data_IF_404718529484
#
_entry.id   IF_404718529484
#
_cell.length_a   1.000
_cell.length_b   1.000
_cell.length_c   1.000
_cell.angle_alpha   90.00
_cell.angle_beta   90.00
_cell.angle_gamma   90.00
#
_symmetry.space_group_name_H-M   'P 1'
#
loop_
_entity.id
_entity.type
_entity.pdbx_description
1 polymer ?
#
# COMPACT_ATOMS: atom_id res chain seq x y z
N UNK A 1 -8.72 69.63 41.63
CA UNK A 1 -10.61 68.89 41.36
C UNK A 1 -10.61 67.26 40.56
N UNK A 2 -11.33 66.69 41.15
CA UNK A 2 -11.72 65.39 41.01
C UNK A 2 -11.15 64.80 39.63
N UNK A 3 -11.04 63.45 39.54
CA UNK A 3 -11.31 61.96 40.30
C UNK A 3 -12.13 61.43 38.96
N UNK A 4 -12.14 60.34 38.42
CA UNK A 4 -11.79 58.71 39.02
C UNK A 4 -11.46 57.98 38.19
N UNK A 5 -11.28 56.95 38.71
CA UNK A 5 -11.43 55.21 38.35
C UNK A 5 -12.50 54.44 38.06
N UNK A 6 -12.71 54.02 36.53
CA UNK A 6 -13.77 53.73 36.48
C UNK A 6 -13.81 51.42 36.29
N UNK A 7 -13.86 50.77 37.12
CA UNK A 7 -13.85 49.50 37.25
C UNK A 7 -15.05 48.82 36.60
N UNK A 8 -14.90 47.90 36.49
CA UNK A 8 -15.79 46.36 36.55
C UNK A 8 -16.55 46.38 35.20
N UNK A 9 -17.75 45.00 35.19
CA UNK A 9 -17.52 43.82 35.85
C UNK A 9 -17.06 42.36 35.19
N UNK A 10 -16.62 41.71 35.80
CA UNK A 10 -16.91 39.90 35.57
C UNK A 10 -18.15 39.28 35.59
N UNK A 11 -18.41 38.99 34.47
CA UNK A 11 -19.32 37.75 34.63
C UNK A 11 -19.37 36.48 35.16
N UNK A 12 -19.52 36.36 36.37
CA UNK A 12 -19.87 34.46 36.89
C UNK A 12 -21.39 34.51 35.91
N UNK A 13 -21.36 33.32 35.47
CA UNK A 13 -22.45 32.46 34.98
C UNK A 13 -22.68 31.20 35.88
N UNK A 14 -23.94 31.10 36.78
CA UNK A 14 -24.23 30.33 37.40
C UNK A 14 -24.48 29.22 36.69
N UNK A 15 -24.46 27.98 36.99
CA UNK A 15 -25.10 26.73 37.18
C UNK A 15 -26.62 26.69 37.04
N UNK A 16 -27.01 25.89 35.84
CA UNK A 16 -28.61 25.44 36.06
C UNK A 16 -28.35 23.95 35.42
N UNK A 17 -28.60 22.50 36.20
CA UNK A 17 -28.52 21.25 35.94
C UNK A 17 -29.79 21.09 35.32
N UNK A 18 -30.22 20.23 34.12
CA UNK A 18 -31.61 19.60 34.03
C UNK A 18 -30.77 18.61 32.77
N UNK A 19 -30.84 17.15 33.06
CA UNK A 19 -31.98 16.45 33.23
C UNK A 19 -31.33 15.25 32.10
N UNK A 20 -30.71 13.86 32.75
CA UNK A 20 -30.63 12.94 31.80
C UNK A 20 -31.42 12.00 31.64
N UNK A 21 -32.00 11.39 30.31
CA UNK A 21 -32.44 10.33 29.83
C UNK A 21 -31.30 9.08 29.29
N UNK A 22 -31.29 7.94 30.20
CA UNK A 22 -31.64 6.91 29.48
C UNK A 22 -29.98 5.79 28.80
N UNK A 23 -29.22 5.65 28.77
CA UNK A 23 -28.34 4.70 28.45
C UNK A 23 -29.19 3.41 28.00
N UNK A 24 -29.13 3.22 26.47
CA UNK A 24 -29.63 1.77 26.37
C UNK A 24 -28.06 1.14 25.70
N UNK A 25 -27.47 0.02 26.57
CA UNK A 25 -26.15 -0.88 26.15
C UNK A 25 -27.20 -1.68 25.06
N UNK A 26 -26.82 -1.65 23.65
CA UNK A 26 -26.60 -2.43 22.24
C UNK A 26 -24.63 -3.21 22.59
N UNK A 27 -25.02 -4.73 22.87
CA UNK A 27 -24.00 -5.60 23.13
C UNK A 27 -24.53 -5.95 20.96
N UNK A 28 -23.29 -6.58 20.70
CA UNK A 28 -23.49 -7.71 19.21
C UNK A 28 -23.08 -6.58 18.13
N UNK A 29 -22.41 -7.36 17.48
CA UNK A 29 -21.46 -8.53 17.38
C UNK A 29 -20.46 -8.36 15.85
N UNK A 30 -19.64 -9.24 15.64
CA UNK A 30 -18.39 -9.11 14.79
C UNK A 30 -18.97 -8.54 13.11
N UNK A 31 -18.38 -7.87 12.60
CA UNK A 31 -18.41 -7.32 10.90
C UNK A 31 -17.75 -9.17 10.79
N UNK A 32 -17.61 -9.73 9.80
CA UNK A 32 -16.63 -10.30 8.84
C UNK A 32 -16.68 -9.71 7.82
N UNK A 33 -15.77 -9.88 6.80
CA UNK A 33 -15.31 -9.20 5.54
C UNK A 33 -16.06 -9.40 4.08
N UNK A 34 -16.20 -8.51 3.59
CA UNK A 34 -16.86 -7.87 1.77
C UNK A 34 -16.80 -9.52 1.50
N UNK A 35 -17.86 -9.21 1.13
CA UNK A 35 -18.45 -10.34 0.07
C UNK A 35 -18.39 -9.34 -1.14
N UNK A 36 -16.65 -10.69 -1.98
CA UNK A 36 -17.00 -10.48 -3.51
C UNK A 36 -17.75 -11.75 -4.42
N UNK A 37 -18.65 -11.04 -5.45
CA UNK A 37 -19.59 -12.37 -5.97
C UNK A 37 -18.68 -12.43 -7.45
N UNK A 38 -18.05 -13.85 -6.96
CA UNK A 38 -17.73 -14.50 -8.43
C UNK A 38 -18.60 -15.15 -9.37
N UNK A 39 -18.44 -14.95 -10.94
CA UNK A 39 -19.09 -15.64 -12.04
C UNK A 39 -18.37 -17.02 -11.91
N UNK A 40 -19.05 -18.33 -11.93
CA UNK A 40 -18.06 -19.55 -12.15
C UNK A 40 -17.37 -19.63 -14.15
N UNK A 41 -16.71 -20.18 -14.28
CA UNK A 41 -16.34 -20.82 -15.44
C UNK A 41 -16.15 -22.16 -15.33
N UNK A 42 -16.40 -22.95 -16.49
CA UNK A 42 -17.09 -24.14 -16.97
C UNK A 42 -15.99 -25.28 -16.70
N UNK A 43 -16.11 -26.43 -15.52
CA UNK A 43 -15.60 -27.42 -15.63
C UNK A 43 -15.69 -28.45 -16.37
N UNK A 44 -15.02 -28.99 -17.15
CA UNK A 44 -14.67 -30.59 -18.03
C UNK A 44 -13.10 -30.81 -18.50
N UNK A 45 -13.38 -31.94 -17.16
CA UNK A 45 -12.22 -32.75 -17.03
C UNK A 45 -12.93 -34.11 -17.67
N UNK A 46 -11.68 -35.12 -18.34
CA UNK A 46 -12.11 -36.47 -19.00
C UNK A 46 -11.95 -37.52 -17.80
N UNK A 47 -12.21 -38.61 -17.67
CA UNK A 47 -11.75 -39.71 -16.93
C UNK A 47 -10.68 -40.59 -16.12
N UNK A 48 -10.07 -40.56 -15.67
CA UNK A 48 -9.04 -41.60 -15.26
C UNK A 48 -9.20 -42.92 -15.05
N UNK A 49 -8.08 -44.04 -16.08
CA UNK A 49 -8.22 -44.91 -16.00
C UNK A 49 -7.84 -45.74 -15.06
N UNK A 50 -7.46 -47.03 -14.18
CA UNK A 50 -6.96 -47.46 -12.88
C UNK A 50 -5.66 -47.99 -12.95
N UNK A 51 -5.17 -48.26 -11.73
CA UNK A 51 -4.13 -48.63 -11.57
C UNK A 51 -3.42 -49.97 -11.07
N UNK A 52 -2.78 -50.53 -11.93
CA UNK A 52 -2.13 -51.81 -11.77
C UNK A 52 -0.83 -51.63 -9.90
N UNK A 53 -1.34 -52.72 -9.45
CA UNK A 53 -0.34 -53.19 -8.25
C UNK A 53 0.75 -53.88 -8.24
N UNK A 54 2.15 -53.68 -8.22
CA UNK A 54 3.12 -54.86 -7.86
C UNK A 54 4.31 -54.12 -8.00
N UNK A 55 5.29 -53.89 -7.02
CA UNK A 55 6.09 -54.62 -6.38
C UNK A 55 6.78 -53.92 -5.43
N UNK A 56 7.43 -54.76 -4.46
CA UNK A 56 8.16 -54.33 -3.25
C UNK A 56 9.63 -54.45 -3.34
N UNK A 57 10.24 -53.84 -3.32
CA UNK A 57 12.20 -53.71 -2.99
C UNK A 57 12.67 -52.92 -2.18
N UNK A 58 13.20 -53.29 -1.40
CA UNK A 58 14.01 -53.03 -0.13
C UNK A 58 15.66 -52.51 -0.56
N UNK A 59 15.54 -51.62 -0.55
CA UNK A 59 17.06 -50.59 -0.23
C UNK A 59 17.30 -49.39 0.54
N UNK A 60 17.81 -49.12 1.39
CA UNK A 60 19.62 -48.78 1.49
C UNK A 60 19.74 -47.78 1.03
N UNK A 61 20.20 -46.99 2.55
CA UNK A 61 19.79 -45.33 2.71
C UNK A 61 21.32 -45.15 2.28
N UNK A 62 20.88 -43.33 1.86
CA UNK A 62 21.41 -41.91 1.95
C UNK A 62 21.12 -40.91 1.95
N UNK A 63 21.68 -40.28 3.00
CA UNK A 63 21.33 -39.10 3.33
C UNK A 63 20.87 -38.03 1.50
N UNK A 64 19.44 -37.80 2.43
CA UNK A 64 18.84 -36.64 0.73
C UNK A 64 20.03 -35.50 1.18
N UNK A 65 20.38 -34.94 0.77
CA UNK A 65 21.00 -33.36 0.44
C UNK A 65 19.73 -32.82 0.48
N UNK A 66 18.80 -32.42 1.03
CA UNK A 66 17.73 -31.19 0.37
C UNK A 66 18.21 -30.12 -0.59
N UNK A 67 17.75 -30.58 -1.36
CA UNK A 67 18.14 -29.50 -2.96
C UNK A 67 17.29 -28.59 -2.32
N UNK A 68 17.97 -27.15 -1.61
CA UNK A 68 17.13 -26.08 -1.40
C UNK A 68 16.57 -25.90 -3.23
N UNK A 69 15.07 -26.01 -2.99
CA UNK A 69 14.88 -25.95 -4.05
C UNK A 69 13.74 -24.48 -3.91
N UNK A 70 14.44 -23.24 -5.13
CA UNK A 70 14.16 -22.06 -4.89
C UNK A 70 12.85 -22.22 -4.77
N UNK A 71 11.68 -21.41 -4.48
CA UNK A 71 10.69 -21.31 -4.30
C UNK A 71 10.41 -19.91 -4.89
N UNK A 72 9.44 -20.31 -5.77
CA UNK A 72 8.62 -18.59 -6.51
C UNK A 72 7.37 -18.80 -6.62
N UNK A 73 7.00 -17.43 -6.43
CA UNK A 73 5.54 -16.79 -6.67
C UNK A 73 5.08 -16.58 -7.71
N UNK A 74 4.24 -17.07 -8.13
CA UNK A 74 3.80 -16.89 -9.92
C UNK A 74 3.40 -15.59 -10.17
N UNK A 75 3.07 -14.90 -11.26
CA UNK A 75 2.68 -13.50 -11.68
C UNK A 75 1.34 -13.97 -11.84
N UNK A 76 0.45 -14.32 -10.49
CA UNK A 76 -1.02 -14.58 -10.75
C UNK A 76 -1.99 -13.82 -11.09
N UNK A 77 -1.73 -12.53 -11.12
CA UNK A 77 -2.84 -11.15 -11.82
C UNK A 77 -2.17 -10.68 -13.01
N UNK A 78 -1.18 -11.13 -13.89
CA UNK A 78 -0.84 -11.67 -15.43
C UNK A 78 -1.76 -11.75 -16.05
N UNK A 79 -2.34 -10.71 -17.05
CA UNK A 79 -3.21 -11.53 -18.15
C UNK A 79 -4.76 -10.88 -17.48
N UNK A 80 -4.78 -10.24 -16.70
CA UNK A 80 -6.08 -9.88 -16.04
C UNK A 80 -5.93 -8.38 -15.77
N UNK A 81 -5.03 -7.99 -14.52
CA UNK A 81 -4.75 -6.45 -14.35
C UNK A 81 -4.07 -5.73 -14.91
N UNK A 82 -2.57 -6.71 -15.60
CA UNK A 82 -2.20 -6.28 -15.90
C UNK A 82 -1.04 -7.10 -17.35
N UNK A 83 -0.70 -6.35 -18.74
CA UNK A 83 -0.46 -7.58 -19.96
C UNK A 83 0.65 -8.51 -19.44
N UNK A 84 0.34 -10.05 -19.86
CA UNK A 84 1.12 -11.27 -19.36
C UNK A 84 2.18 -11.26 -20.81
N UNK A 85 2.03 -10.57 -21.75
CA UNK A 85 3.22 -10.67 -22.65
C UNK A 85 4.45 -9.38 -22.54
N UNK A 86 5.38 -10.21 -22.09
CA UNK A 86 6.74 -9.40 -21.09
C UNK A 86 6.88 -8.03 -22.28
N UNK A 87 6.88 -8.49 -23.61
CA UNK A 87 7.12 -7.65 -24.78
C UNK A 87 6.34 -5.99 -24.95
N UNK A 88 5.08 -6.84 -24.61
CA UNK A 88 4.13 -5.57 -24.70
C UNK A 88 4.07 -4.98 -23.58
N UNK A 89 3.96 -5.48 -22.39
CA UNK A 89 4.22 -4.87 -21.11
C UNK A 89 5.21 -3.87 -20.70
N UNK A 90 6.58 -4.30 -21.77
CA UNK A 90 7.63 -3.35 -21.73
C UNK A 90 7.56 -1.79 -22.08
N UNK A 91 6.77 -2.19 -23.39
CA UNK A 91 6.36 -1.14 -24.47
C UNK A 91 5.42 0.05 -23.70
N UNK A 92 4.05 -0.92 -22.57
CA UNK A 92 3.69 0.05 -22.04
C UNK A 92 4.28 0.81 -21.22
N UNK A 93 5.27 0.38 -20.32
CA UNK A 93 5.31 0.67 -19.49
C UNK A 93 6.61 2.10 -19.59
N UNK A 94 7.24 1.83 -20.85
CA UNK A 94 8.34 2.78 -21.61
C UNK A 94 7.52 3.79 -21.41
N UNK A 95 6.34 3.81 -22.71
CA UNK A 95 5.82 4.32 -23.47
C UNK A 95 5.18 5.85 -21.76
N UNK A 96 4.13 5.13 -21.04
CA UNK A 96 4.30 6.06 -19.53
C UNK A 96 5.09 6.43 -19.22
N UNK A 97 6.71 6.07 -18.81
CA UNK A 97 7.92 6.28 -18.29
C UNK A 97 8.42 7.64 -19.05
N UNK A 98 8.10 7.83 -20.39
CA UNK A 98 9.00 8.81 -21.78
C UNK A 98 7.95 9.61 -21.19
N UNK A 99 6.87 9.94 -21.04
CA UNK A 99 5.86 11.08 -20.63
C UNK A 99 5.91 12.13 -19.35
N UNK A 100 6.75 11.25 -18.32
CA UNK A 100 7.49 12.16 -17.63
C UNK A 100 8.86 12.75 -17.27
N UNK A 101 8.81 14.12 -16.69
CA UNK A 101 10.25 14.25 -16.34
C UNK A 101 10.99 13.35 -15.11
N UNK A 102 11.89 13.61 -14.72
CA UNK A 102 12.51 13.28 -13.35
C UNK A 102 12.62 14.64 -12.41
N UNK A 103 12.02 15.05 -12.15
CA UNK A 103 12.11 16.00 -10.84
C UNK A 103 12.09 15.51 -9.48
N UNK A 104 12.10 14.86 -9.18
CA UNK A 104 12.37 14.67 -7.75
C UNK A 104 13.56 13.09 -7.33
N UNK A 105 14.17 13.02 -8.29
CA UNK A 105 15.51 12.01 -8.15
C UNK A 105 16.50 12.50 -7.00
N UNK A 106 17.02 11.63 -6.31
CA UNK A 106 16.64 9.99 -6.24
C UNK A 106 15.24 10.05 -4.86
N UNK A 107 14.72 9.26 -5.61
CA UNK A 107 13.49 8.91 -4.52
C UNK A 107 13.63 7.95 -3.06
N UNK A 108 13.68 8.25 -1.95
CA UNK A 108 13.93 7.02 -0.66
C UNK A 108 12.90 6.50 -0.58
N UNK A 109 11.60 7.06 -1.16
CA UNK A 109 10.21 6.51 -1.18
C UNK A 109 9.03 6.95 -2.31
N UNK A 110 8.05 6.18 -2.70
CA UNK A 110 7.25 6.52 -3.41
C UNK A 110 6.35 6.06 -2.99
N UNK A 111 4.91 7.18 -2.79
CA UNK A 111 3.42 6.44 -2.90
C UNK A 111 3.31 6.36 -4.24
N UNK A 112 2.25 4.62 -4.34
CA UNK A 112 2.09 4.74 -6.20
C UNK A 112 0.59 3.83 -6.35
N UNK A 113 -0.42 3.79 -6.92
CA UNK A 113 -1.61 3.12 -7.16
C UNK A 113 -1.51 1.57 -7.47
N UNK A 114 -2.06 1.00 -7.21
CA UNK A 114 -2.20 -0.79 -7.24
C UNK A 114 -3.50 -1.51 -8.24
N UNK A 115 -4.65 -0.44 -8.74
CA UNK A 115 -5.16 -0.93 -9.40
C UNK A 115 -4.82 -1.13 -10.88
N UNK A 116 -5.47 -2.17 -11.73
CA UNK A 116 -5.14 -2.48 -12.99
C UNK A 116 -4.73 -1.75 -13.87
N UNK A 117 -3.20 -1.69 -14.72
CA UNK A 117 -2.48 -0.86 -15.30
C UNK A 117 -3.45 -0.01 -16.37
N UNK A 118 -4.60 -0.11 -17.10
CA UNK A 118 -5.44 0.34 -17.78
C UNK A 118 -5.78 1.59 -17.10
N UNK A 119 -6.22 1.76 -15.78
CA UNK A 119 -6.74 2.96 -15.25
C UNK A 119 -5.85 3.74 -14.63
N UNK A 120 -4.39 3.04 -14.09
CA UNK A 120 -3.75 3.80 -13.24
C UNK A 120 -1.97 4.02 -13.72
N UNK A 121 -1.65 3.41 -14.69
CA UNK A 121 -0.79 2.90 -15.14
C UNK A 121 0.03 4.50 -15.73
N UNK A 122 -0.81 4.93 -16.30
CA UNK A 122 -0.11 6.36 -16.84
C UNK A 122 0.11 7.33 -15.53
N UNK A 123 -0.33 7.25 -14.26
CA UNK A 123 -0.67 8.00 -13.00
C UNK A 123 0.98 7.52 -12.38
N UNK A 124 1.17 5.88 -12.01
CA UNK A 124 2.24 5.24 -11.55
C UNK A 124 3.32 5.84 -12.07
N UNK A 125 4.11 5.89 -13.31
CA UNK A 125 4.83 6.18 -14.41
C UNK A 125 5.00 7.44 -13.35
N UNK A 126 4.54 8.62 -13.07
CA UNK A 126 5.02 9.58 -11.82
C UNK A 126 5.82 9.32 -10.94
N UNK A 127 5.55 8.58 -10.51
CA UNK A 127 6.53 8.16 -8.93
C UNK A 127 7.27 7.46 -9.68
N UNK A 128 7.18 6.39 -10.09
CA UNK A 128 8.29 5.53 -10.70
C UNK A 128 9.40 6.20 -11.66
N UNK A 129 9.31 7.22 -11.98
CA UNK A 129 10.25 8.07 -13.05
C UNK A 129 11.43 8.21 -12.18
N UNK A 130 11.16 9.14 -10.62
CA UNK A 130 11.73 9.58 -9.54
C UNK A 130 12.23 8.55 -8.95
N UNK A 131 12.58 7.14 -9.12
CA UNK A 131 13.74 6.25 -8.88
C UNK A 131 14.99 6.06 -9.66
N UNK A 132 15.91 6.44 -9.14
CA UNK A 132 17.43 6.35 -9.71
C UNK A 132 17.68 5.15 -9.59
N UNK A 133 18.23 4.12 -11.04
CA UNK A 133 18.91 2.86 -10.85
C UNK A 133 20.13 2.96 -10.60
N UNK A 134 20.60 4.39 -10.61
CA UNK A 134 21.96 4.00 -10.32
C UNK A 134 22.55 4.11 -8.69
N UNK A 135 21.87 4.41 -8.34
CA UNK A 135 21.72 4.34 -6.24
C UNK A 135 20.80 3.20 -5.82
N UNK A 136 19.69 3.22 -6.44
CA UNK A 136 18.76 2.19 -5.15
C UNK A 136 19.66 0.49 -5.84
N UNK A 137 19.31 -0.10 -4.17
CA UNK A 137 19.48 -1.35 -4.84
C UNK A 137 18.86 -2.34 -3.93
N UNK A 138 17.88 -1.81 -2.94
CA UNK A 138 17.10 -2.20 -2.64
C UNK A 138 15.78 -2.02 -1.75
N UNK A 139 15.19 -2.74 -2.76
CA UNK A 139 13.16 -1.88 -2.87
C UNK A 139 12.56 -2.93 -1.93
N UNK A 140 11.81 -1.82 -1.21
CA UNK A 140 10.78 -2.49 0.07
C UNK A 140 9.71 -2.30 -0.31
N UNK A 141 8.39 -3.25 -0.93
CA UNK A 141 6.97 -2.49 -1.50
C UNK A 141 6.28 -3.33 -0.23
N UNK A 142 5.64 -2.22 0.12
CA UNK A 142 4.64 -2.07 0.96
C UNK A 142 3.40 -1.76 0.73
N UNK A 143 2.48 -3.14 0.56
CA UNK A 143 1.08 -3.49 0.37
C UNK A 143 0.31 -3.49 1.07
N UNK A 144 -0.98 -3.13 1.54
CA UNK A 144 -2.09 -3.41 2.14
C UNK A 144 -2.55 -4.78 1.90
N UNK A 145 -3.19 -5.83 2.94
CA UNK A 145 -4.01 -6.97 2.57
C UNK A 145 -5.57 -6.63 2.41
N UNK A 146 -6.22 -7.36 1.07
CA UNK A 146 -7.43 -7.39 0.76
C UNK A 146 -8.22 -8.30 1.42
N UNK A 147 -7.18 -9.56 0.92
CA UNK A 147 -8.28 -10.64 1.42
C UNK A 147 -8.09 -11.26 3.12
N UNK A 148 -6.83 -11.66 3.66
CA UNK A 148 -6.85 -11.88 4.55
C UNK A 148 -6.95 -10.91 5.85
N UNK A 149 -7.88 -11.54 7.35
CA UNK A 149 -7.56 -10.51 8.47
C UNK A 149 -5.96 -10.80 8.73
N UNK A 150 -4.97 -9.55 8.80
CA UNK A 150 -3.86 -9.36 9.50
C UNK A 150 -3.58 -8.29 10.36
N UNK A 151 -3.63 -8.51 11.71
CA UNK A 151 -3.59 -6.99 12.66
C UNK A 151 -1.84 -7.00 12.69
N UNK A 152 -1.13 -7.55 11.92
CA UNK A 152 0.48 -7.17 11.79
C UNK A 152 0.91 -7.03 10.60
N UNK A 153 2.06 -7.12 9.58
CA UNK A 153 2.53 -7.10 9.37
C UNK A 153 3.34 -8.36 8.56
N UNK A 154 3.60 -9.65 7.48
CA UNK A 154 3.54 -10.82 6.65
C UNK A 154 4.13 -10.46 5.83
N UNK A 155 5.69 -11.43 5.81
CA UNK A 155 6.65 -11.42 4.60
C UNK A 155 6.39 -12.80 3.95
N UNK A 156 7.30 -12.88 2.87
CA UNK A 156 6.40 -14.38 1.81
C UNK A 156 7.78 -15.26 2.79
N UNK A 157 6.76 -16.26 1.99
CA UNK A 157 7.38 -17.45 2.00
C UNK A 157 8.45 -17.97 0.88
N UNK A 158 8.80 -17.36 0.11
CA UNK A 158 9.11 -18.17 -1.71
C UNK A 158 10.65 -16.46 -1.11
N UNK A 159 11.49 -17.44 -2.39
CA UNK A 159 12.67 -16.49 -2.78
C UNK A 159 12.80 -15.60 -3.43
N UNK A 160 11.72 -16.01 -5.08
CA UNK A 160 11.77 -15.22 -6.11
C UNK A 160 10.15 -15.08 -6.30
N UNK A 161 9.83 -13.65 -6.91
CA UNK A 161 8.76 -13.10 -7.27
C UNK A 161 8.92 -13.16 -8.82
N UNK A 162 8.28 -13.72 -9.88
CA UNK A 162 8.49 -13.85 -11.06
C UNK A 162 7.32 -12.41 -11.78
N UNK A 163 7.82 -12.13 -12.62
CA UNK A 163 6.78 -11.16 -13.45
C UNK A 163 7.44 -11.09 -15.00
N UNK A 164 6.47 -10.43 -15.97
CA UNK A 164 6.28 -11.15 -17.88
C UNK A 164 7.90 -10.08 -18.14
N UNK A 165 8.52 -9.73 -17.29
CA UNK A 165 9.93 -8.80 -17.69
C UNK A 165 10.79 -9.36 -17.20
N UNK A 166 10.83 -9.66 -16.24
CA UNK A 166 12.13 -10.71 -15.59
C UNK A 166 11.88 -11.00 -13.94
N UNK A 167 12.30 -12.06 -13.63
CA UNK A 167 11.82 -12.46 -11.98
C UNK A 167 12.57 -11.81 -10.96
N UNK A 168 12.26 -11.10 -10.05
CA UNK A 168 12.76 -10.57 -8.53
C UNK A 168 12.92 -11.05 -7.77
N UNK A 169 14.43 -11.14 -7.08
CA UNK A 169 15.33 -12.20 -5.79
C UNK A 169 14.59 -11.09 -4.81
N UNK A 170 14.04 -11.82 -3.62
CA UNK A 170 13.59 -11.13 -2.26
C UNK A 170 15.36 -11.46 -1.50
N UNK A 171 15.58 -9.76 -0.50
CA UNK A 171 16.68 -9.68 0.13
C UNK A 171 16.75 -10.86 1.17
N UNK A 172 17.44 -12.01 1.17
CA UNK A 172 17.74 -12.96 1.81
C UNK A 172 18.28 -12.26 3.65
N UNK A 173 18.77 -11.49 3.51
CA UNK A 173 19.62 -10.99 4.32
C UNK A 173 18.77 -10.11 5.41
N UNK A 174 18.03 -9.01 4.62
CA UNK A 174 16.86 -8.28 5.39
C UNK A 174 15.56 -8.84 5.88
N UNK A 175 15.28 -10.09 4.69
CA UNK A 175 13.77 -10.90 5.29
C UNK A 175 14.61 -11.59 6.46
N UNK A 176 15.78 -12.14 6.54
CA UNK A 176 16.12 -12.69 8.21
C UNK A 176 16.31 -11.83 9.32
N UNK A 177 16.96 -10.72 9.27
CA UNK A 177 16.73 -9.25 10.48
C UNK A 177 14.93 -9.32 10.59
N UNK A 178 14.36 -8.77 9.56
CA UNK A 178 12.90 -8.74 9.78
C UNK A 178 12.63 -9.75 11.06
N UNK A 179 12.47 -10.86 9.99
CA UNK A 179 11.80 -12.30 10.83
C UNK A 179 12.26 -12.14 12.43
N UNK A 180 13.72 -12.23 12.54
CA UNK A 180 14.44 -12.23 13.86
C UNK A 180 13.90 -11.28 14.90
N UNK A 181 13.19 -10.01 14.46
CA UNK A 181 12.25 -9.03 15.20
C UNK A 181 10.82 -10.00 15.72
N UNK A 182 10.57 -10.43 15.67
CA UNK A 182 9.54 -11.61 15.94
C UNK A 182 8.23 -10.51 15.65
N UNK A 183 8.24 -9.39 14.87
CA UNK A 183 6.79 -8.48 14.80
C UNK A 183 6.35 -9.19 13.43
N UNK A 184 6.59 -9.71 12.47
CA UNK A 184 6.05 -10.08 11.41
C UNK A 184 5.27 -11.67 11.34
N UNK A 185 4.38 -11.89 10.33
CA UNK A 185 4.22 -13.34 10.48
C UNK A 185 4.50 -13.72 8.69
N UNK A 186 4.49 -15.16 8.62
CA UNK A 186 4.69 -15.83 7.31
C UNK A 186 3.33 -15.77 6.78
N UNK A 187 3.67 -15.64 4.95
CA UNK A 187 2.78 -15.48 4.01
C UNK A 187 2.21 -17.11 3.79
N UNK A 188 1.35 -17.57 3.50
CA UNK A 188 1.47 -19.24 2.74
C UNK A 188 1.44 -18.60 1.34
N UNK A 189 2.08 -19.00 0.53
CA UNK A 189 2.08 -19.15 -0.85
C UNK A 189 1.02 -18.43 -1.26
N UNK A 190 -0.30 -19.48 -0.91
CA UNK A 190 -1.70 -18.94 -1.86
C UNK A 190 -2.13 -17.57 -1.25
N UNK A 191 -1.84 -17.25 0.49
CA UNK A 191 -1.80 -15.94 0.13
C UNK A 191 -1.26 -14.61 -0.13
N UNK A 192 -0.25 -15.11 -0.73
CA UNK A 192 0.99 -14.69 -1.43
C UNK A 192 0.57 -14.03 -3.38
N UNK A 193 -0.29 -15.25 -3.62
CA UNK A 193 -0.61 -15.17 -4.49
C UNK A 193 -2.08 -14.55 -5.26
N UNK A 194 -2.60 -14.56 -3.99
CA UNK A 194 -4.10 -14.18 -3.66
C UNK A 194 -4.33 -12.87 -3.88
N UNK A 195 -3.10 -11.88 -3.21
CA UNK A 195 -3.11 -10.67 -2.79
C UNK A 195 -2.07 -9.86 -4.12
N UNK A 196 -2.76 -8.64 -4.95
CA UNK A 196 -2.46 -8.13 -5.66
C UNK A 196 -1.70 -6.82 -5.30
N UNK A 197 -1.88 -5.94 -4.38
CA UNK A 197 -1.34 -5.08 -3.78
C UNK A 197 0.22 -4.46 -3.68
N UNK A 198 0.53 -5.46 -3.74
CA UNK A 198 2.49 -5.69 -4.00
C UNK A 198 2.95 -5.78 -5.11
N UNK A 199 1.92 -7.05 -5.86
CA UNK A 199 2.16 -7.32 -7.32
C UNK A 199 1.63 -6.25 -8.37
N UNK A 200 1.13 -5.91 -8.48
CA UNK A 200 0.86 -4.37 -9.02
C UNK A 200 2.51 -3.39 -9.40
N UNK A 201 3.37 -3.85 -8.28
CA UNK A 201 4.86 -2.50 -8.36
C UNK A 201 5.45 -3.43 -9.12
N UNK A 202 5.47 -4.93 -9.25
CA UNK A 202 6.68 -5.56 -9.66
C UNK A 202 6.87 -5.57 -10.74
N UNK A 203 5.75 -5.35 -11.82
CA UNK A 203 6.35 -4.86 -13.41
C UNK A 203 7.12 -3.63 -13.06
N UNK A 204 6.29 -2.33 -12.73
CA UNK A 204 6.74 -1.26 -12.66
C UNK A 204 8.43 -0.72 -11.96
N UNK A 205 8.56 -2.22 -11.04
CA UNK A 205 9.96 -2.02 -9.91
C UNK A 205 10.88 -2.85 -11.40
N UNK A 206 10.53 -3.72 -11.67
CA UNK A 206 11.39 -4.36 -13.52
C UNK A 206 11.98 -3.70 -14.37
N UNK A 207 11.36 -2.76 -14.41
CA UNK A 207 10.85 -1.61 -15.70
C UNK A 207 12.43 -0.68 -15.57
N UNK A 208 11.81 0.21 -14.11
CA UNK A 208 12.80 1.20 -13.24
C UNK A 208 14.07 0.88 -13.15
N UNK A 209 14.10 -0.02 -12.95
CA UNK A 209 15.67 -1.05 -12.35
C UNK A 209 16.49 -1.67 -13.40
N UNK A 210 15.77 -1.63 -15.24
CA UNK A 210 16.32 -2.29 -16.23
C UNK A 210 17.74 -2.37 -16.62
N UNK A 211 18.02 -1.36 -16.04
CA UNK A 211 19.38 -0.77 -16.43
C UNK A 211 20.59 -1.71 -15.36
N UNK A 212 19.90 -2.08 -14.51
CA UNK A 212 20.83 -2.55 -13.45
C UNK A 212 20.21 -4.22 -12.69
N UNK A 213 19.70 -4.66 -14.05
CA UNK A 213 18.47 -5.83 -12.88
C UNK A 213 18.92 -6.76 -12.52
N UNK A 214 20.10 -7.46 -12.41
CA UNK A 214 20.99 -8.30 -11.89
C UNK A 214 21.49 -7.76 -10.14
N UNK A 215 21.49 -6.48 -10.08
CA UNK A 215 22.29 -5.71 -8.87
C UNK A 215 21.46 -5.31 -7.76
N UNK A 216 19.73 -5.63 -7.68
CA UNK A 216 19.16 -5.10 -6.30
C UNK A 216 17.94 -6.53 -6.20
N UNK A 217 17.95 -6.21 -5.09
CA UNK A 217 16.60 -7.31 -4.74
C UNK A 217 15.20 -6.22 -4.08
N UNK A 218 14.28 -7.65 -3.76
CA UNK A 218 12.83 -6.69 -3.17
C UNK A 218 12.77 -7.09 -1.91
N UNK A 219 11.90 -6.51 -0.78
CA UNK A 219 10.99 -6.70 0.15
C UNK A 219 10.22 -6.65 0.05
N UNK A 220 9.26 -7.43 -0.36
CA UNK A 220 7.70 -7.24 -0.08
C UNK A 220 7.09 -7.47 1.48
N UNK A 221 6.53 -6.58 1.81
CA UNK A 221 5.87 -7.12 3.07
C UNK A 221 4.62 -6.27 2.76
N UNK A 222 3.71 -7.61 3.38
CA UNK A 222 2.46 -7.40 3.12
C UNK A 222 1.78 -6.63 4.51
N UNK A 223 0.77 -5.59 4.42
CA UNK A 223 0.70 -4.89 5.47
C UNK A 223 -0.96 -5.27 6.14
N UNK A 224 -1.36 -5.40 7.13
CA UNK A 224 -2.71 -5.72 7.63
C UNK A 224 -3.68 -4.43 8.38
N UNK A 225 -3.99 -4.97 9.01
CA UNK A 225 -5.08 -3.47 9.09
C UNK A 225 -4.49 -2.76 10.77
N UNK A 226 -3.47 -2.58 10.68
CA UNK A 226 -2.17 -2.15 11.91
C UNK A 226 -3.38 -0.76 13.13
N UNK A 227 -3.15 -1.58 14.34
CA UNK A 227 -3.37 -0.05 15.05
C UNK A 227 -2.19 1.15 14.77
N UNK A 228 -2.69 2.14 15.26
CA UNK A 228 -1.66 3.58 15.86
C UNK A 228 -0.42 3.02 16.12
N UNK A 229 -0.29 2.28 17.39
CA UNK A 229 0.64 1.62 18.07
C UNK A 229 2.01 0.88 17.17
N UNK A 230 0.66 0.22 16.25
CA UNK A 230 1.69 -0.65 15.24
C UNK A 230 2.28 0.11 14.03
N UNK A 231 1.62 1.29 13.77
CA UNK A 231 2.20 1.89 12.73
C UNK A 231 3.36 2.26 13.21
N UNK A 232 3.40 3.01 14.23
CA UNK A 232 4.28 3.40 15.35
C UNK A 232 5.42 2.67 15.52
N UNK A 233 5.20 1.21 16.26
CA UNK A 233 6.48 0.47 15.88
C UNK A 233 7.26 -0.16 14.66
N UNK A 234 6.36 -0.72 13.79
CA UNK A 234 6.69 -0.84 12.19
C UNK A 234 7.67 0.58 11.78
N UNK A 235 7.21 1.73 11.81
CA UNK A 235 7.66 2.94 11.19
C UNK A 235 9.13 3.26 11.79
N UNK A 236 8.60 3.19 13.06
CA UNK A 236 10.07 2.45 14.31
C UNK A 236 11.08 1.90 13.44
N UNK A 237 10.20 0.59 13.63
CA UNK A 237 11.52 -0.03 12.69
C UNK A 237 12.05 -0.09 11.32
N UNK A 238 11.32 0.26 10.41
CA UNK A 238 11.47 0.59 9.47
C UNK A 238 12.46 1.59 8.80
N UNK A 239 12.55 2.77 9.82
CA UNK A 239 13.13 3.65 9.49
C UNK A 239 14.35 3.79 9.22
N UNK A 240 15.39 2.72 10.46
CA UNK A 240 16.82 2.75 9.46
C UNK A 240 17.06 1.81 8.10
N UNK A 241 16.13 1.35 7.79
CA UNK A 241 16.30 0.37 6.34
C UNK A 241 15.54 2.09 5.74
N UNK A 242 14.91 2.99 5.49
CA UNK A 242 14.61 3.96 5.29
C UNK A 242 16.09 5.12 5.22
N UNK A 243 16.57 5.09 6.00
CA UNK A 243 17.62 6.03 6.28
C UNK A 243 19.14 5.55 5.17
N UNK A 244 18.75 4.68 4.64
CA UNK A 244 19.68 3.91 3.57
C UNK A 244 19.60 4.16 2.49
N UNK A 245 20.52 4.99 2.19
CA UNK A 245 20.83 5.85 0.51
C UNK A 245 20.55 4.69 -0.78
N UNK A 246 20.77 3.22 -0.46
CA UNK A 246 20.69 2.45 -1.28
C UNK A 246 19.26 1.68 -1.34
N UNK A 247 18.19 2.05 -0.37
CA UNK A 247 16.88 1.70 0.10
C UNK A 247 15.96 2.51 -0.30
N UNK A 248 14.80 2.05 -1.41
CA UNK A 248 13.69 2.55 -1.51
C UNK A 248 12.48 1.85 -1.03
N UNK A 249 11.24 2.91 -0.27
CA UNK A 249 10.35 2.49 -0.56
C UNK A 249 9.09 2.32 -1.05
N UNK A 250 8.44 1.86 -1.62
CA UNK A 250 7.35 1.24 -2.26
C UNK A 250 6.23 1.37 -1.66
N UNK A 251 5.36 2.55 -1.22
CA UNK A 251 3.96 2.24 -0.37
C UNK A 251 3.11 1.98 -1.72
N UNK A 252 2.28 1.10 -1.46
CA UNK A 252 1.01 0.84 -2.36
C UNK A 252 -0.13 1.46 -1.40
N UNK A 253 -0.56 2.48 -2.41
CA UNK A 253 -2.31 2.99 -2.21
C UNK A 253 -2.61 3.73 -3.25
N UNK A 254 -4.25 3.13 -3.59
CA UNK A 254 -5.43 3.73 -4.30
C UNK A 254 -5.49 4.62 -3.25
N UNK A 255 -6.44 5.92 -3.79
CA UNK A 255 -7.24 7.05 -2.78
C UNK A 255 -8.85 6.81 -2.39
N UNK A 256 -9.38 7.69 -2.47
CA UNK A 256 -10.68 7.40 -2.65
C UNK A 256 -11.79 6.20 -3.22
N UNK A 257 -12.12 5.72 -2.69
CA UNK A 257 -13.27 4.43 -3.34
C UNK A 257 -14.53 4.98 -3.11
N UNK A 258 -15.28 5.48 -3.77
CA UNK A 258 -16.17 6.91 -3.96
C UNK A 258 -17.58 5.66 -4.88
N UNK A 259 -18.92 5.89 -4.08
CA UNK A 259 -19.93 4.87 -4.88
C UNK A 259 -20.51 4.05 -3.76
N UNK A 260 -21.74 3.93 -4.08
CA UNK A 260 -22.89 3.08 -3.12
C UNK A 260 -21.88 1.50 -3.27
N UNK A 261 -21.35 1.14 -4.36
CA UNK A 261 -20.84 -0.08 -4.35
C UNK A 261 -19.98 -0.49 -3.00
N UNK A 262 -19.06 0.82 -2.35
CA UNK A 262 -17.91 0.42 -1.64
C UNK A 262 -18.88 1.34 -0.30
N UNK A 263 -20.05 1.34 -0.14
CA UNK A 263 -20.61 2.11 1.18
C UNK A 263 -19.76 3.38 1.65
N UNK A 264 -19.64 4.03 0.52
CA UNK A 264 -18.84 5.61 0.90
C UNK A 264 -19.48 6.35 -0.17
N UNK A 265 -19.67 7.41 0.21
CA UNK A 265 -20.56 8.22 -0.69
C UNK A 265 -20.04 9.93 0.06
N UNK A 266 -19.28 9.95 0.72
CA UNK A 266 -18.88 11.51 1.52
C UNK A 266 -19.06 12.34 0.27
N UNK A 267 -19.97 13.78 0.14
CA UNK A 267 -19.73 14.66 -0.56
C UNK A 267 -20.24 15.97 0.24
N UNK A 268 -19.32 16.97 -0.14
CA UNK A 268 -18.90 17.83 0.29
C UNK A 268 -19.61 19.14 -0.63
N UNK A 269 -20.77 19.28 -0.75
CA UNK A 269 -21.45 20.49 -1.58
C UNK A 269 -20.82 22.05 -1.96
N UNK A 270 -19.88 22.23 -0.95
CA UNK A 270 -19.20 23.20 -1.43
C UNK A 270 -18.01 22.98 -2.14
N UNK A 271 -17.87 21.72 -2.56
CA UNK A 271 -16.40 22.03 -3.52
C UNK A 271 -17.13 21.54 -5.47
N UNK A 272 -18.56 21.73 -5.21
CA UNK A 272 -18.80 21.41 -6.67
C UNK A 272 -19.28 20.34 -6.95
N UNK A 273 -19.42 19.84 -8.03
CA UNK A 273 -19.20 18.62 -8.79
C UNK A 273 -19.07 17.06 -7.78
N UNK A 274 -19.38 16.00 -7.72
CA UNK A 274 -18.97 14.92 -6.73
C UNK A 274 -17.95 14.91 -7.04
N UNK A 275 -17.71 14.82 -8.37
CA UNK A 275 -15.52 14.18 -8.87
C UNK A 275 -15.07 15.37 -8.15
N UNK A 276 -15.12 16.94 -8.17
CA UNK A 276 -14.45 18.16 -7.13
C UNK A 276 -14.33 17.49 -5.73
N UNK A 277 -15.60 17.15 -5.27
CA UNK A 277 -15.63 16.78 -3.67
C UNK A 277 -14.65 15.62 -3.23
N UNK A 278 -14.30 14.83 -4.08
CA UNK A 278 -13.89 13.35 -4.13
C UNK A 278 -12.30 14.17 -4.74
N UNK A 279 -11.69 15.16 -5.23
CA UNK A 279 -10.68 15.53 -5.06
C UNK A 279 -10.25 16.63 -4.14
N UNK A 280 -10.90 17.24 -4.22
CA UNK A 280 -10.73 17.77 -2.40
C UNK A 280 -10.71 17.14 -1.28
N UNK A 281 -11.09 16.06 -1.28
CA UNK A 281 -11.35 15.19 0.27
C UNK A 281 -9.70 14.17 -0.09
N UNK A 282 -9.29 14.01 -1.58
CA UNK A 282 -8.09 13.54 -1.60
C UNK A 282 -6.93 14.51 -1.89
N UNK A 283 -7.14 15.06 -1.82
CA UNK A 283 -6.25 16.63 -2.10
C UNK A 283 -5.71 16.94 -0.43
N UNK A 284 -6.57 16.62 0.78
CA UNK A 284 -6.13 17.11 1.61
C UNK A 284 -5.83 16.48 2.52
N UNK A 285 -5.90 14.82 2.38
CA UNK A 285 -5.12 13.97 2.61
C UNK A 285 -3.63 13.49 2.31
N UNK A 286 -3.43 14.10 1.25
CA UNK A 286 -2.45 13.73 -0.01
C UNK A 286 -1.30 15.45 0.82
N UNK A 287 -2.08 16.20 1.06
CA UNK A 287 -1.30 17.62 1.24
C UNK A 287 -1.03 17.29 2.92
N UNK A 288 -1.69 16.99 3.66
CA UNK A 288 -1.10 16.23 5.09
C UNK A 288 -0.16 15.38 5.08
N UNK A 289 -0.46 14.40 3.98
CA UNK A 289 0.99 13.61 3.57
C UNK A 289 2.39 14.23 3.21
N UNK A 290 2.21 15.13 2.40
CA UNK A 290 3.43 16.07 2.25
C UNK A 290 3.87 16.98 3.21
N UNK A 291 2.93 17.91 4.47
CA UNK A 291 3.88 17.82 6.01
C UNK A 291 4.25 16.91 6.74
N UNK A 292 4.56 15.59 6.46
CA UNK A 292 4.76 14.75 6.77
C UNK A 292 4.65 14.23 8.33
N UNK A 293 3.43 14.48 8.85
CA UNK A 293 2.60 14.08 10.05
C UNK A 293 1.82 12.75 10.05
N UNK A 294 2.36 12.22 11.02
CA UNK A 294 1.12 10.73 10.61
C UNK A 294 0.07 11.17 11.80
N UNK A 295 0.11 11.97 12.48
CA UNK A 295 -1.34 11.65 13.94
C UNK A 295 -2.04 13.24 13.01
N UNK A 296 -1.91 13.95 12.32
CA UNK A 296 -2.81 15.00 11.37
C UNK A 296 -3.13 13.93 10.07
N UNK A 297 -2.41 12.77 9.64
CA UNK A 297 -2.90 11.67 9.02
C UNK A 297 -4.28 10.99 9.59
N UNK A 298 -3.65 10.44 10.82
CA UNK A 298 -4.50 9.53 11.42
C UNK A 298 -5.82 10.24 11.68
N UNK A 299 -6.02 11.93 11.87
CA UNK A 299 -7.08 12.61 12.24
C UNK A 299 -7.82 12.62 11.32
N UNK A 300 -7.11 12.91 10.23
CA UNK A 300 -7.99 13.13 9.00
C UNK A 300 -8.94 11.85 8.58
N UNK A 301 -8.37 10.95 8.87
CA UNK A 301 -8.91 9.34 8.35
C UNK A 301 -9.77 9.26 9.65
N UNK A 302 -9.76 9.60 10.80
CA UNK A 302 -11.08 9.32 12.11
C UNK A 302 -12.31 10.55 11.49
N UNK A 303 -12.03 11.58 10.89
CA UNK A 303 -12.91 12.49 10.38
C UNK A 303 -13.29 12.33 9.17
N UNK A 304 -13.03 11.91 8.27
CA UNK A 304 -13.79 12.11 6.83
C UNK A 304 -13.81 10.25 6.56
N UNK A 305 -13.16 9.44 7.12
CA UNK A 305 -12.88 7.73 7.08
C UNK A 305 -12.68 7.78 5.43
N UNK A 306 -12.49 8.58 4.38
CA UNK A 306 -11.57 8.40 3.46
C UNK A 306 -11.15 6.84 3.24
N UNK A 307 -11.66 6.18 2.03
CA UNK A 307 -11.46 4.86 1.88
C UNK A 307 -10.01 4.70 0.72
N UNK A 308 -9.13 5.62 1.53
CA UNK A 308 -7.32 4.96 1.01
C UNK A 308 -7.34 3.66 1.50
N UNK A 309 -7.25 3.28 0.86
CA UNK A 309 -6.87 1.38 1.01
C UNK A 309 -5.49 1.37 1.39
N UNK A 310 -4.46 1.46 0.84
CA UNK A 310 -3.04 2.28 2.13
C UNK A 310 -2.87 2.79 2.40
N UNK A 311 -3.47 3.08 3.78
CA UNK A 311 -3.78 4.20 4.84
C UNK A 311 -2.92 3.45 5.88
N UNK A 312 -2.61 2.12 6.26
CA UNK A 312 -1.69 1.63 7.28
C UNK A 312 -0.57 1.20 6.58
N UNK A 313 -0.09 1.10 5.60
CA UNK A 313 1.06 1.38 4.77
C UNK A 313 2.08 2.94 4.58
N UNK A 314 0.59 3.57 4.61
CA UNK A 314 1.07 5.61 4.45
C UNK A 314 1.31 5.70 6.19
N UNK A 315 0.88 5.36 7.02
CA UNK A 315 1.28 5.09 8.80
C UNK A 315 2.27 5.38 9.15
N UNK A 316 2.63 4.15 8.35
CA UNK A 316 4.04 3.03 8.45
C UNK A 316 5.16 3.93 7.91
N UNK A 317 5.33 4.49 6.93
CA UNK A 317 5.98 5.53 6.15
C UNK A 317 6.05 6.72 7.02
N UNK A 318 5.13 7.46 7.09
CA UNK A 318 5.00 8.64 7.66
C UNK A 318 5.60 8.69 9.13
N UNK A 319 5.29 7.41 10.25
CA UNK A 319 5.81 7.65 11.44
C UNK A 319 7.38 6.86 11.44
N UNK A 320 8.17 6.02 10.28
CA UNK A 320 9.04 6.00 9.61
C UNK A 320 10.16 7.32 9.40
N UNK A 321 9.37 8.36 8.80
CA UNK A 321 9.69 9.79 8.32
C UNK A 321 9.99 10.24 9.74
N UNK A 322 9.33 10.77 10.49
CA UNK A 322 9.24 11.17 11.59
C UNK A 322 10.31 10.80 13.21
N UNK A 323 10.64 9.16 12.91
CA UNK A 323 11.65 9.15 13.62
C UNK A 323 12.91 9.75 13.30
N UNK A 324 12.87 9.88 11.95
CA UNK A 324 14.54 9.82 11.45
C UNK A 324 14.65 11.66 11.44
N UNK A 325 13.35 12.29 10.88
CA UNK A 325 13.46 13.89 11.20
C UNK A 325 13.79 14.15 12.75
N UNK A 326 13.75 13.31 14.15
CA UNK A 326 13.82 13.68 15.43
C UNK A 326 15.41 13.03 15.22
N UNK A 327 16.12 12.31 14.47
CA UNK A 327 17.60 12.48 14.31
C UNK A 327 18.55 13.18 13.65
N UNK A 328 17.63 14.64 13.02
CA UNK A 328 18.16 15.19 11.94
C UNK A 328 18.22 15.20 10.41
N UNK A 329 17.44 13.92 10.37
CA UNK A 329 17.59 14.26 8.23
C UNK A 329 15.89 14.93 8.13
N UNK A 330 16.86 16.07 6.99
CA UNK A 330 15.86 16.71 6.27
C UNK A 330 14.72 15.48 5.45
N UNK A 331 13.80 16.12 4.80
CA UNK A 331 13.10 15.11 4.02
C UNK A 331 11.58 15.85 3.37
N UNK A 332 11.29 16.25 2.01
CA UNK A 332 10.44 16.23 1.69
C UNK A 332 9.31 15.34 0.73
N UNK A 333 8.15 15.59 0.98
CA UNK A 333 7.35 14.39 -0.14
C UNK A 333 6.30 15.46 -0.18
N UNK A 334 6.57 14.73 -2.25
CA UNK A 334 5.57 15.69 -3.12
C UNK A 334 4.58 14.71 -3.96
N UNK A 335 3.04 15.25 -3.72
CA UNK A 335 2.51 13.96 -5.40
C UNK A 335 2.80 15.41 -6.58
N UNK A 336 2.87 13.92 -7.42
CA UNK A 336 3.45 14.42 -8.61
C UNK A 336 2.15 14.70 -10.15
N UNK A 337 1.12 13.60 -9.50
CA UNK A 337 -0.06 12.98 -10.55
C UNK A 337 -1.23 12.82 -9.50
N UNK A 338 -2.27 13.16 -9.42
CA UNK A 338 -3.49 12.93 -9.49
C UNK A 338 -4.66 12.40 -10.77
N UNK A 339 -5.26 11.27 -10.56
CA UNK A 339 -6.48 10.97 -11.41
C UNK A 339 -7.31 10.23 -11.01
N UNK A 340 -8.76 10.18 -11.34
CA UNK A 340 -9.81 9.01 -11.05
C UNK A 340 -9.98 8.50 -11.80
N UNK A 341 -10.56 6.84 -12.09
CA UNK A 341 -11.06 6.32 -12.90
C UNK A 341 -12.34 6.65 -13.67
N UNK A 342 -12.83 7.45 -13.39
CA UNK A 342 -14.25 8.32 -14.02
C UNK A 342 -14.37 9.55 -13.04
N UNK A 343 -15.18 10.06 -13.65
CA UNK A 343 -15.58 11.89 -13.15
C UNK A 343 -17.32 11.40 -12.53
N UNK A 344 -17.32 10.84 -11.38
CA UNK A 344 -18.86 10.75 -11.00
C UNK A 344 -19.54 12.24 -11.03
N UNK A 345 -20.54 12.59 -11.30
CA UNK A 345 -21.69 13.12 -11.44
C UNK A 345 -23.02 13.01 -10.54
N UNK A 346 -23.29 11.87 -10.07
CA UNK A 346 -24.65 11.35 -9.83
C UNK A 346 -23.89 10.20 -8.68
N UNK A 347 -25.36 10.05 -7.60
CA UNK A 347 -25.14 8.99 -6.73
C UNK A 347 -25.28 7.54 -7.13
N UNK A 348 -25.53 7.00 -8.40
CA UNK A 348 -24.59 5.89 -8.93
C UNK A 348 -23.82 5.99 -9.72
N UNK A 349 -22.84 6.60 -9.63
CA UNK A 349 -21.67 6.70 -10.57
C UNK A 349 -20.59 6.04 -8.68
N UNK A 350 -19.52 5.87 -10.13
CA UNK A 350 -18.39 5.13 -8.58
C UNK A 350 -16.98 5.15 -9.62
N UNK A 351 -16.36 5.98 -8.65
CA UNK A 351 -14.99 5.75 -9.18
C UNK A 351 -13.61 5.24 -8.05
N UNK A 352 -12.29 5.03 -8.44
CA UNK A 352 -11.32 5.01 -8.05
C UNK A 352 -10.79 6.46 -7.85
N UNK A 353 -9.99 6.88 -6.85
CA UNK A 353 -8.59 7.82 -7.59
C UNK A 353 -7.25 7.44 -7.56
N UNK A 354 -6.25 8.00 -7.84
CA UNK A 354 -5.25 7.53 -7.73
C UNK A 354 -4.02 8.56 -8.13
N UNK A 355 -2.99 8.58 -6.92
CA UNK A 355 -2.14 9.57 -6.68
C UNK A 355 -0.53 8.83 -6.38
N UNK A 356 0.13 9.50 -7.30
CA UNK A 356 1.55 9.26 -7.24
C UNK A 356 2.43 10.43 -6.81
N UNK A 357 3.62 10.02 -5.63
CA UNK A 357 4.55 10.87 -5.07
C UNK A 357 5.34 10.39 -4.75
N UNK A 358 6.58 11.18 -4.31
CA UNK A 358 8.24 10.67 -4.36
C UNK A 358 8.22 11.43 -3.18
N UNK A 359 9.35 10.81 -1.83
CA UNK A 359 9.91 11.10 -0.91
C UNK A 359 11.43 11.42 -1.25
N UNK A 360 12.35 12.86 -0.95
CA UNK A 360 13.35 12.96 -0.79
C UNK A 360 13.89 13.61 0.13
N UNK A 361 15.42 12.66 0.45
CA UNK A 361 16.09 12.84 1.50
C UNK A 361 16.95 14.04 1.21
N UNK A 362 17.42 14.95 1.86
CA UNK A 362 18.30 16.15 1.79
C UNK A 362 19.48 15.85 2.49
#
# INVERSE_FOLDING_TARGET
MVGKTGDFPRGKLHRKALGAPGLRKLVGGGGLPCGCVLLPAPSSSPPLLPLNPGERSVHGGTGTKMSNRVVCREASHAGSWYTASGPQLNAQLEGWLSQVQSTKRPARAIIAPHAGYTYCGSCAAHAYKQVDPSITRRIFILGPSHHVPLSRCALSSVDIYRTPLYDLRIDQKIYGELWKTGMFERMSLQTDEDEHSIEMHLPYTAKAMESHKDEFTIIPVLVGALSESKEQEFGKLFSKYLAEPSNLFVVSSDFCHWGQRFRYSYYDESQGEIYRSIEHLDKMGMSIIEQLDPVSFSNYLKKYHNTICGRHPIGVLLNAITELQKNGMNMSFSFLNYAQSSQCRNWQDSSVSYAAGALTVH
#
